data_IF_433866674335
#
_entry.id   IF_433866674335
#
_cell.length_a   1.000
_cell.length_b   1.000
_cell.length_c   1.000
_cell.angle_alpha   90.00
_cell.angle_beta   90.00
_cell.angle_gamma   90.00
#
_symmetry.space_group_name_H-M   'P 1'
#
loop_
_entity.id
_entity.type
_entity.pdbx_description
1 polymer ?
#
# COMPACT_ATOMS: atom_id res chain seq x y z
N UNK A 1 -36.12 -14.64 6.27
CA UNK A 1 -34.52 -15.02 5.55
C UNK A 1 -33.80 -14.08 5.99
N UNK A 2 -32.86 -14.75 7.08
CA UNK A 2 -32.22 -13.41 7.32
C UNK A 2 -30.84 -13.73 6.78
N UNK A 3 -30.27 -12.43 6.20
CA UNK A 3 -29.04 -12.08 5.36
C UNK A 3 -27.65 -12.24 6.54
N UNK A 4 -27.08 -13.55 7.16
CA UNK A 4 -26.10 -13.34 7.54
C UNK A 4 -25.16 -12.82 6.59
N UNK A 5 -25.01 -11.52 7.00
CA UNK A 5 -23.82 -10.44 6.48
C UNK A 5 -22.48 -11.48 6.23
N UNK A 6 -21.32 -11.39 5.84
CA UNK A 6 -20.01 -12.01 5.60
C UNK A 6 -19.60 -12.02 6.73
N UNK A 7 -20.17 -10.75 8.08
CA UNK A 7 -19.08 -10.38 8.92
C UNK A 7 -17.75 -11.17 8.96
N UNK A 8 -16.42 -10.54 8.93
CA UNK A 8 -15.71 -11.58 9.38
C UNK A 8 -15.72 -11.29 11.48
N UNK A 9 -15.76 -12.11 11.77
CA UNK A 9 -15.73 -12.74 13.60
C UNK A 9 -14.46 -12.64 14.25
N UNK A 10 -13.53 -11.69 13.93
CA UNK A 10 -12.28 -11.66 14.96
C UNK A 10 -12.31 -9.97 15.25
N UNK A 11 -11.07 -9.68 16.06
CA UNK A 11 -10.94 -8.27 16.23
C UNK A 11 -9.89 -7.59 15.17
N UNK A 12 -10.65 -6.36 14.99
CA UNK A 12 -9.72 -5.44 13.85
C UNK A 12 -8.11 -5.19 14.26
N UNK A 13 -7.95 -5.21 15.05
CA UNK A 13 -6.76 -5.45 15.84
C UNK A 13 -5.77 -6.65 15.09
N UNK A 14 -6.30 -7.74 15.26
CA UNK A 14 -5.77 -9.25 14.26
C UNK A 14 -5.48 -8.42 12.93
N UNK A 15 -6.11 -7.80 12.16
CA UNK A 15 -5.95 -7.54 10.66
C UNK A 15 -4.30 -6.38 10.60
N UNK A 16 -3.56 -7.03 10.11
CA UNK A 16 -2.06 -6.68 9.33
C UNK A 16 -2.09 -6.11 8.31
N UNK A 17 -2.13 -4.78 7.75
CA UNK A 17 -1.92 -4.59 5.91
C UNK A 17 -0.44 -4.74 5.76
N UNK A 18 0.10 -5.01 4.79
CA UNK A 18 0.76 -5.22 4.41
C UNK A 18 1.35 -4.31 2.91
N UNK A 19 1.26 -2.69 2.94
CA UNK A 19 1.44 -2.47 1.86
C UNK A 19 2.47 -2.42 0.98
N UNK A 20 2.86 -2.41 -0.36
CA UNK A 20 3.67 -2.23 -0.90
C UNK A 20 4.20 -1.88 -2.06
N UNK A 21 5.06 -0.70 -2.20
CA UNK A 21 5.53 0.05 -2.91
C UNK A 21 5.19 -0.50 -4.27
N UNK A 22 5.07 0.72 -5.33
CA UNK A 22 5.07 -0.16 -6.79
C UNK A 22 6.88 0.57 -7.07
N UNK A 23 7.19 1.72 -6.50
CA UNK A 23 8.58 1.71 -6.45
C UNK A 23 9.22 2.19 -5.47
N UNK A 24 10.29 1.69 -4.79
CA UNK A 24 10.59 1.55 -3.79
C UNK A 24 12.43 1.96 -4.11
N UNK A 25 12.85 3.25 -4.43
CA UNK A 25 13.97 3.55 -4.60
C UNK A 25 14.88 2.82 -3.17
N UNK A 26 14.32 3.22 -2.34
CA UNK A 26 15.52 2.60 -0.66
C UNK A 26 15.47 1.46 -0.98
N UNK A 27 14.61 0.27 -1.16
CA UNK A 27 14.66 -0.61 -1.27
C UNK A 27 15.77 -1.15 -2.45
N UNK A 28 15.96 -0.63 -3.65
CA UNK A 28 16.88 -1.21 -5.01
C UNK A 28 18.29 -0.45 -4.16
N UNK A 29 18.36 0.54 -3.42
CA UNK A 29 19.45 1.21 -3.14
C UNK A 29 20.38 0.28 -2.21
N UNK A 30 19.42 -0.36 -0.97
CA UNK A 30 20.24 -1.59 -0.17
C UNK A 30 20.49 -2.53 -1.09
N UNK A 31 20.18 -2.91 -2.20
CA UNK A 31 20.14 -4.25 -3.08
C UNK A 31 21.45 -3.82 -3.88
N UNK A 32 22.46 -2.57 -3.92
CA UNK A 32 23.18 -2.23 -4.51
C UNK A 32 22.55 -1.20 -5.99
N UNK A 33 21.25 -0.98 -6.01
CA UNK A 33 21.15 -0.40 -7.21
C UNK A 33 20.36 1.01 -7.13
N UNK A 34 21.35 1.88 -7.19
CA UNK A 34 21.33 3.12 -7.02
C UNK A 34 20.79 4.36 -8.32
N UNK A 35 19.28 3.83 -8.53
CA UNK A 35 18.93 4.36 -9.94
C UNK A 35 18.38 5.50 -9.85
N UNK A 36 17.50 5.83 -8.26
CA UNK A 36 16.85 6.99 -8.27
C UNK A 36 16.98 8.29 -9.17
N UNK A 37 18.43 8.84 -8.69
CA UNK A 37 19.23 10.01 -9.85
C UNK A 37 18.59 10.01 -11.28
N UNK A 38 18.78 8.61 -11.80
CA UNK A 38 18.47 8.96 -13.40
C UNK A 38 17.14 9.25 -13.77
N UNK A 39 16.23 9.07 -13.20
CA UNK A 39 14.49 8.60 -13.11
C UNK A 39 14.09 10.59 -12.84
N UNK A 40 15.17 10.70 -11.26
CA UNK A 40 14.61 12.25 -10.95
C UNK A 40 15.21 13.35 -11.63
N UNK A 41 16.50 13.07 -12.07
CA UNK A 41 16.88 14.48 -13.41
C UNK A 41 16.39 14.45 -14.43
N UNK A 42 15.19 13.42 -14.79
CA UNK A 42 14.20 13.77 -15.73
C UNK A 42 13.26 14.30 -15.84
N UNK A 43 12.40 14.24 -14.17
CA UNK A 43 11.53 15.05 -13.75
C UNK A 43 10.20 13.63 -13.31
N UNK A 44 10.90 12.90 -13.30
CA UNK A 44 9.76 11.91 -12.79
C UNK A 44 9.20 11.54 -11.08
N UNK A 45 9.75 12.26 -10.53
CA UNK A 45 9.28 12.46 -9.00
C UNK A 45 7.72 12.08 -8.94
N UNK A 46 7.01 13.05 -9.57
CA UNK A 46 6.09 13.41 -9.28
C UNK A 46 5.08 12.16 -9.48
N UNK A 47 5.58 11.34 -10.81
CA UNK A 47 5.10 10.34 -11.09
C UNK A 47 4.85 9.29 -10.02
N UNK A 48 6.41 8.65 -9.77
CA UNK A 48 6.38 8.09 -8.73
C UNK A 48 5.87 8.22 -7.14
N UNK A 49 5.52 9.52 -6.92
CA UNK A 49 5.09 9.74 -5.84
C UNK A 49 3.41 9.54 -5.96
N UNK A 50 2.92 9.75 -7.37
CA UNK A 50 1.46 8.98 -7.59
C UNK A 50 1.61 7.73 -7.63
N UNK A 51 2.24 7.03 -8.25
CA UNK A 51 1.97 5.55 -8.26
C UNK A 51 2.22 4.99 -6.59
N UNK A 52 3.41 5.67 -6.11
CA UNK A 52 3.20 5.26 -4.50
C UNK A 52 2.30 6.08 -3.75
N UNK A 53 1.00 6.58 -4.30
CA UNK A 53 -0.09 7.43 -3.77
C UNK A 53 -0.34 6.62 -2.05
N UNK A 54 -1.42 8.30 -1.30
CA UNK A 54 -1.87 7.41 0.20
C UNK A 54 -2.85 5.90 -0.59
N UNK A 55 -2.32 5.78 0.63
CA UNK A 55 -3.14 3.98 0.93
C UNK A 55 -4.18 4.32 1.89
N UNK A 56 -5.18 3.78 2.23
CA UNK A 56 -6.50 3.98 2.76
C UNK A 56 -6.33 2.58 4.26
N UNK A 57 -5.77 2.75 5.43
CA UNK A 57 -5.25 1.14 5.96
C UNK A 57 -6.68 0.95 6.54
N UNK A 58 -7.31 2.12 7.15
CA UNK A 58 -8.27 2.19 8.18
C UNK A 58 -9.37 2.20 7.40
N UNK A 59 -10.00 2.46 5.96
CA UNK A 59 -10.94 2.49 5.25
C UNK A 59 -11.06 0.68 5.03
N UNK A 60 -9.82 0.63 4.19
CA UNK A 60 -9.44 -1.03 3.71
C UNK A 60 -10.19 -2.22 4.85
N UNK A 61 -9.50 -1.58 5.91
CA UNK A 61 -10.04 -2.91 7.03
C UNK A 61 -11.14 -2.70 7.54
N UNK A 62 -12.18 -1.51 7.38
CA UNK A 62 -13.46 -1.13 7.83
C UNK A 62 -13.83 -2.04 6.74
N UNK A 63 -13.81 -1.70 5.35
CA UNK A 63 -14.40 -2.72 3.95
C UNK A 63 -14.61 -4.22 4.44
N UNK A 64 -13.06 -4.70 4.44
CA UNK A 64 -12.80 -6.33 5.16
C UNK A 64 -13.96 -7.29 5.75
N UNK A 65 -13.95 -5.92 7.49
CA UNK A 65 -14.53 -6.65 8.20
C UNK A 65 -16.01 -6.64 7.85
N UNK A 66 -16.28 -5.87 6.48
CA UNK A 66 -17.74 -6.12 6.42
C UNK A 66 -18.14 -6.78 4.91
N UNK A 67 -17.04 -7.22 4.48
CA UNK A 67 -17.29 -8.03 3.22
C UNK A 67 -18.15 -9.51 3.09
#
# INVERSE_FOLDING_TARGET
MEFIANEMKFQESLLTLLPEKMVDFNSLKVNGYDVEPYFASQGWNRYFEMLNGPIYPDLLKHFWMKA
#
